data_IF_969771222971
#
_entry.id   IF_969771222971
#
_cell.length_a   1.000
_cell.length_b   1.000
_cell.length_c   1.000
_cell.angle_alpha   90.00
_cell.angle_beta   90.00
_cell.angle_gamma   90.00
#
_symmetry.space_group_name_H-M   'P 1'
#
loop_
_entity.id
_entity.type
_entity.pdbx_description
1 polymer ?
#
# COMPACT_ATOMS: atom_id res chain seq x y z
N UNK A 1 -19.70 -40.93 -17.01
CA UNK A 1 -20.71 -40.36 -16.36
C UNK A 1 -19.63 -38.82 -16.02
N UNK A 2 -20.14 -37.69 -17.02
CA UNK A 2 -19.41 -36.34 -17.13
C UNK A 2 -19.88 -35.90 -15.71
N UNK A 3 -18.73 -35.95 -14.53
CA UNK A 3 -19.27 -35.77 -13.30
C UNK A 3 -19.21 -33.93 -13.85
N UNK A 4 -20.20 -33.63 -13.02
CA UNK A 4 -20.72 -31.81 -13.64
C UNK A 4 -19.65 -31.36 -12.17
N UNK A 5 -18.65 -30.78 -12.60
CA UNK A 5 -17.77 -29.55 -11.43
C UNK A 5 -18.50 -28.84 -11.09
N UNK A 6 -18.25 -28.07 -9.63
CA UNK A 6 -19.27 -26.83 -9.46
C UNK A 6 -18.94 -25.60 -10.29
N UNK A 7 -19.96 -24.54 -10.54
CA UNK A 7 -19.62 -23.49 -11.27
C UNK A 7 -19.49 -22.83 -10.30
N UNK A 8 -18.40 -21.99 -10.80
CA UNK A 8 -17.63 -20.70 -10.16
C UNK A 8 -17.95 -19.37 -11.03
N UNK A 9 -18.19 -18.27 -10.25
CA UNK A 9 -18.24 -17.11 -10.99
C UNK A 9 -17.15 -16.86 -12.24
N UNK A 10 -17.46 -16.51 -13.69
CA UNK A 10 -16.58 -16.35 -14.46
C UNK A 10 -15.54 -15.76 -14.34
N UNK A 11 -15.53 -14.37 -13.68
CA UNK A 11 -14.41 -13.54 -13.46
C UNK A 11 -13.15 -14.09 -12.48
N UNK A 12 -13.50 -15.26 -12.07
CA UNK A 12 -12.11 -16.12 -11.68
C UNK A 12 -10.96 -16.62 -12.38
N UNK A 13 -11.61 -16.87 -13.98
CA UNK A 13 -11.06 -17.27 -14.95
C UNK A 13 -10.03 -16.19 -15.53
N UNK A 14 -9.95 -15.32 -14.82
CA UNK A 14 -9.05 -13.89 -15.25
C UNK A 14 -8.18 -13.64 -14.49
N UNK A 15 -8.05 -14.12 -13.11
CA UNK A 15 -6.99 -14.22 -12.05
C UNK A 15 -6.07 -15.38 -11.84
N UNK A 16 -4.75 -15.11 -11.94
CA UNK A 16 -4.26 -16.13 -11.62
C UNK A 16 -3.91 -16.04 -9.75
N UNK A 17 -3.62 -17.14 -8.91
CA UNK A 17 -3.69 -17.08 -7.54
C UNK A 17 -2.54 -16.10 -7.57
N UNK A 18 -2.45 -15.44 -6.30
CA UNK A 18 -1.40 -14.50 -6.17
C UNK A 18 0.17 -15.32 -5.62
N UNK A 19 0.87 -14.35 -6.43
CA UNK A 19 2.05 -15.70 -5.95
C UNK A 19 3.88 -14.45 -5.61
N UNK A 20 3.87 -14.39 -4.19
CA UNK A 20 4.43 -13.60 -3.25
C UNK A 20 5.58 -13.97 -3.72
N UNK A 21 6.52 -12.65 -3.31
CA UNK A 21 8.15 -13.12 -3.85
C UNK A 21 8.90 -14.18 -3.67
N UNK A 22 10.09 -14.60 -4.21
CA UNK A 22 10.34 -16.28 -3.72
C UNK A 22 12.16 -15.32 -2.97
N UNK A 23 12.08 -16.36 -2.08
CA UNK A 23 13.48 -16.21 -1.51
C UNK A 23 14.24 -16.62 -2.01
N UNK A 24 15.40 -16.27 -3.47
CA UNK A 24 16.31 -17.00 -3.70
C UNK A 24 17.97 -16.44 -2.75
N UNK A 25 18.32 -17.52 -3.22
CA UNK A 25 19.43 -17.77 -2.41
C UNK A 25 20.77 -17.41 -3.26
N UNK A 26 21.28 -16.35 -2.99
CA UNK A 26 22.68 -15.81 -3.38
C UNK A 26 23.68 -16.81 -3.66
N UNK A 27 24.87 -16.59 -4.25
CA UNK A 27 25.86 -17.25 -4.64
C UNK A 27 26.83 -18.12 -2.98
N UNK A 28 26.44 -17.07 -2.19
CA UNK A 28 27.34 -17.31 -0.78
C UNK A 28 26.26 -18.03 0.59
N UNK A 29 24.77 -17.86 0.20
CA UNK A 29 23.68 -18.47 0.63
C UNK A 29 23.04 -17.42 1.32
N UNK A 30 23.21 -16.53 1.03
CA UNK A 30 22.30 -14.90 1.59
C UNK A 30 21.15 -14.78 0.36
N UNK A 31 20.15 -14.38 1.56
CA UNK A 31 19.04 -14.13 0.60
C UNK A 31 18.32 -12.58 1.15
N UNK A 32 18.33 -11.82 0.19
CA UNK A 32 17.09 -10.29 0.56
C UNK A 32 16.04 -10.51 -0.09
N UNK A 33 14.99 -9.98 0.32
CA UNK A 33 13.45 -9.73 0.10
C UNK A 33 13.25 -8.58 -0.28
N UNK A 34 13.54 -7.96 -1.30
CA UNK A 34 13.22 -6.63 -1.51
C UNK A 34 11.96 -6.78 -2.43
N UNK A 35 10.86 -7.19 -2.35
CA UNK A 35 9.64 -7.47 -3.61
C UNK A 35 8.55 -6.85 -2.77
N UNK A 36 8.77 -6.95 -1.40
CA UNK A 36 7.35 -6.44 -0.51
C UNK A 36 7.09 -5.16 -0.48
N UNK A 37 8.03 -4.40 -0.09
CA UNK A 37 7.94 -3.26 0.90
C UNK A 37 8.09 -3.24 2.24
N UNK A 38 8.53 -4.10 2.91
CA UNK A 38 8.37 -4.80 4.33
C UNK A 38 9.58 -3.59 5.16
N UNK A 39 9.28 -3.32 6.17
CA UNK A 39 10.28 -2.46 6.84
C UNK A 39 11.78 -3.51 6.56
N UNK A 40 13.32 -2.99 6.60
CA UNK A 40 14.32 -3.92 7.03
C UNK A 40 14.59 -3.98 8.49
N UNK A 41 13.77 -3.35 9.33
CA UNK A 41 13.56 -3.56 10.95
C UNK A 41 12.40 -3.87 11.14
N UNK A 42 12.40 -4.82 11.91
CA UNK A 42 11.74 -5.74 12.68
C UNK A 42 10.90 -4.76 13.67
N UNK A 43 9.57 -4.87 14.54
CA UNK A 43 8.88 -4.20 15.43
C UNK A 43 10.03 -3.67 16.31
N UNK A 44 9.78 -2.96 17.07
CA UNK A 44 10.20 -2.23 18.29
C UNK A 44 10.36 -3.10 19.35
N UNK A 45 11.54 -2.90 20.21
CA UNK A 45 11.69 -4.33 21.45
C UNK A 45 9.97 -4.14 22.26
N UNK A 46 9.48 -2.36 22.62
CA UNK A 46 8.71 -2.60 23.05
C UNK A 46 6.98 -3.40 22.50
N UNK A 47 7.37 -3.17 21.63
CA UNK A 47 5.85 -3.83 20.64
C UNK A 47 6.17 -5.48 20.85
N UNK A 48 7.77 -5.71 20.49
CA UNK A 48 7.40 -7.00 20.75
C UNK A 48 7.34 -8.28 22.21
N UNK A 49 7.36 -7.23 22.63
CA UNK A 49 7.23 -7.27 24.18
C UNK A 49 5.59 -7.25 24.43
N UNK A 50 4.89 -6.76 23.82
CA UNK A 50 3.70 -6.94 23.80
C UNK A 50 2.97 -7.97 23.18
N UNK A 51 3.71 -8.10 22.11
CA UNK A 51 3.12 -9.34 20.95
C UNK A 51 3.49 -10.44 21.68
N UNK A 52 4.36 -10.88 22.56
CA UNK A 52 4.53 -12.22 23.47
C UNK A 52 3.33 -12.49 24.34
N UNK A 53 2.93 -11.14 24.91
CA UNK A 53 2.40 -11.37 26.25
C UNK A 53 0.86 -11.66 25.32
N UNK A 54 0.86 -10.92 24.40
CA UNK A 54 -0.88 -11.19 23.80
C UNK A 54 -1.05 -12.76 23.48
N UNK A 55 0.27 -13.50 22.83
CA UNK A 55 0.01 -14.40 22.31
C UNK A 55 -0.41 -15.72 23.15
N UNK A 56 0.09 -15.58 24.16
CA UNK A 56 -0.68 -16.12 25.75
C UNK A 56 -2.20 -16.38 25.28
N UNK A 57 -2.70 -14.96 24.97
CA UNK A 57 -4.67 -15.52 24.62
C UNK A 57 -4.86 -15.82 23.28
N UNK A 58 -3.71 -16.27 22.82
CA UNK A 58 -4.76 -16.58 20.99
C UNK A 58 -5.78 -17.32 21.21
N UNK A 59 -5.93 -18.20 22.09
CA UNK A 59 -7.24 -19.27 22.32
C UNK A 59 -8.74 -18.39 22.73
N UNK A 60 -8.42 -16.97 22.70
CA UNK A 60 -9.78 -16.11 22.29
C UNK A 60 -9.95 -15.58 21.66
N UNK A 61 -11.78 -15.14 21.09
CA UNK A 61 -11.69 -14.38 20.11
C UNK A 61 -10.87 -12.52 20.57
N UNK A 62 -10.60 -12.08 20.02
CA UNK A 62 -10.39 -10.40 19.89
C UNK A 62 -11.22 -9.57 20.22
N UNK A 63 -11.66 -8.32 20.63
CA UNK A 63 -12.70 -7.58 20.57
C UNK A 63 -12.86 -7.18 18.75
N UNK A 64 -14.52 -7.49 19.02
CA UNK A 64 -14.85 -7.64 17.80
C UNK A 64 -14.56 -6.19 17.02
N UNK A 65 -14.87 -5.38 17.46
CA UNK A 65 -14.92 -3.82 17.40
C UNK A 65 -13.52 -3.22 17.54
N UNK A 66 -12.27 -3.88 18.21
CA UNK A 66 -10.92 -3.24 17.90
C UNK A 66 -11.43 -1.85 18.72
N UNK A 67 -12.10 -1.98 19.91
CA UNK A 67 -12.61 -0.40 20.64
C UNK A 67 -11.17 0.41 20.63
N UNK A 68 -10.24 -0.64 21.96
CA UNK A 68 -9.12 0.28 22.74
C UNK A 68 -8.05 0.59 21.05
N UNK A 69 -8.24 -0.25 20.21
CA UNK A 69 -7.33 0.64 19.01
C UNK A 69 -8.03 1.92 18.45
N UNK A 70 -9.47 1.48 17.95
CA UNK A 70 -9.93 2.83 17.47
C UNK A 70 -9.72 4.07 18.26
N UNK A 71 -9.61 3.76 19.48
CA UNK A 71 -9.05 5.22 20.68
C UNK A 71 -7.74 5.69 20.44
N UNK A 72 -6.96 4.59 20.14
CA UNK A 72 -5.59 4.78 20.22
C UNK A 72 -5.40 5.50 18.61
N UNK A 73 -6.01 5.52 17.90
CA UNK A 73 -5.64 5.81 16.11
C UNK A 73 -7.03 7.19 16.41
N UNK A 74 -7.92 7.47 17.08
CA UNK A 74 -8.69 8.03 17.19
C UNK A 74 -8.24 9.68 18.32
N UNK A 75 -7.11 9.38 19.10
CA UNK A 75 -6.55 10.28 19.81
C UNK A 75 -4.99 10.49 18.86
N UNK A 76 -4.58 9.71 18.61
CA UNK A 76 -3.24 10.03 17.89
C UNK A 76 -3.45 10.77 16.44
N UNK A 77 -4.65 10.81 15.63
CA UNK A 77 -4.93 11.67 14.64
C UNK A 77 -5.77 12.67 14.90
N UNK A 78 -6.35 12.77 16.37
CA UNK A 78 -7.47 13.73 16.91
C UNK A 78 -8.65 13.52 16.30
N UNK A 79 -9.26 12.43 15.35
CA UNK A 79 -10.37 12.34 14.76
C UNK A 79 -11.74 11.64 16.16
N UNK A 80 -13.08 11.99 16.05
CA UNK A 80 -13.80 11.10 16.34
C UNK A 80 -13.55 9.54 16.02
N UNK A 81 -13.77 8.90 17.32
CA UNK A 81 -13.56 7.15 17.15
C UNK A 81 -14.53 6.55 16.32
N UNK A 82 -15.65 7.47 15.81
CA UNK A 82 -17.27 6.66 14.59
C UNK A 82 -16.61 7.20 13.66
N UNK A 83 -15.21 7.86 13.26
CA UNK A 83 -14.79 8.02 11.82
C UNK A 83 -13.69 7.24 11.40
N UNK A 84 -13.37 6.04 12.34
CA UNK A 84 -12.60 4.99 12.02
C UNK A 84 -12.92 3.58 11.98
N UNK A 85 -12.41 3.14 10.59
CA UNK A 85 -13.03 1.66 10.71
C UNK A 85 -11.44 1.26 10.37
N UNK A 86 -11.43 -0.24 11.01
CA UNK A 86 -10.00 -1.20 11.35
C UNK A 86 -10.69 -2.24 10.30
N UNK A 87 -9.25 -2.95 9.52
CA UNK A 87 -9.54 -4.02 8.82
C UNK A 87 -7.89 -4.94 8.96
N UNK A 88 -7.58 -6.45 8.32
CA UNK A 88 -6.97 -7.23 8.05
C UNK A 88 -5.97 -6.61 7.17
N UNK A 89 -5.51 -5.50 7.60
CA UNK A 89 -4.14 -4.45 6.61
C UNK A 89 -5.49 -3.22 6.16
N UNK A 90 -4.45 -2.01 5.21
CA UNK A 90 -5.47 -1.66 4.43
C UNK A 90 -6.14 -1.93 3.50
N UNK A 91 -5.36 -3.47 3.03
CA UNK A 91 -6.31 -3.94 1.69
C UNK A 91 -7.66 -4.36 2.59
N UNK A 92 -8.06 -5.04 3.71
CA UNK A 92 -9.15 -5.57 3.97
C UNK A 92 -9.83 -4.48 4.35
N UNK A 93 -9.76 -3.22 4.15
CA UNK A 93 -10.41 -2.15 4.44
C UNK A 93 -10.77 -1.57 3.04
N UNK A 94 -10.16 -1.72 2.46
CA UNK A 94 -10.52 -1.69 0.83
C UNK A 94 -11.16 -2.62 0.29
N UNK A 95 -11.49 -3.64 1.06
CA UNK A 95 -12.28 -5.18 0.56
C UNK A 95 -14.10 -4.31 0.99
N UNK A 96 -13.57 -4.18 2.44
CA UNK A 96 -14.89 -3.46 2.71
C UNK A 96 -15.50 -2.88 2.36
N UNK A 97 -14.76 -1.53 1.68
CA UNK A 97 -15.15 -0.06 0.65
C UNK A 97 -15.70 -1.10 -0.56
N UNK A 98 -15.17 -1.68 -1.05
CA UNK A 98 -15.75 -2.79 -2.48
C UNK A 98 -16.79 -3.37 -2.02
N UNK A 99 -16.81 -3.96 -0.65
CA UNK A 99 -18.01 -4.68 -0.50
C UNK A 99 -19.38 -3.79 0.01
N UNK A 100 -18.98 -2.28 0.56
CA UNK A 100 -20.21 -1.24 0.74
C UNK A 100 -20.78 -0.55 -0.69
N UNK A 101 -19.94 -0.30 -1.27
CA UNK A 101 -19.97 0.43 -2.69
C UNK A 101 -19.47 0.11 -4.02
N UNK A 102 -18.97 -1.36 -4.53
CA UNK A 102 -18.80 -1.67 -5.39
C UNK A 102 -20.22 -2.81 -5.79
N UNK A 103 -20.50 -2.43 -6.87
CA UNK A 103 -21.97 -3.39 -7.46
C UNK A 103 -21.56 -3.29 -9.12
N UNK A 104 -22.20 -4.28 -9.34
CA UNK A 104 -22.89 -4.52 -10.98
C UNK A 104 -23.00 -3.21 -11.83
N UNK A 105 -22.33 -2.26 -12.47
CA UNK A 105 -22.40 -0.97 -13.24
C UNK A 105 -22.26 0.12 -12.50
N UNK A 106 -21.19 0.13 -11.18
CA UNK A 106 -20.70 0.75 -10.60
C UNK A 106 -19.26 1.25 -11.55
N UNK A 107 -18.56 1.62 -11.44
CA UNK A 107 -16.87 2.24 -11.75
C UNK A 107 -16.27 2.69 -10.91
N UNK A 108 -15.18 2.39 -10.96
CA UNK A 108 -13.52 2.66 -10.06
C UNK A 108 -12.90 2.97 -10.86
N UNK A 109 -12.40 4.03 -10.50
CA UNK A 109 -11.44 5.14 -11.19
C UNK A 109 -9.98 4.77 -10.14
N UNK A 110 -8.98 4.62 -11.02
CA UNK A 110 -7.33 4.55 -10.30
C UNK A 110 -6.88 5.26 -10.88
N UNK A 111 -5.13 5.67 -11.20
CA UNK A 111 -4.63 5.67 -11.70
C UNK A 111 -3.72 4.49 -12.11
N UNK A 112 -3.26 4.24 -13.43
CA UNK A 112 -2.67 2.62 -13.71
C UNK A 112 -1.42 3.13 -14.39
N UNK A 113 -0.30 2.55 -14.17
CA UNK A 113 0.03 1.34 -13.00
C UNK A 113 -0.19 1.79 -11.30
N UNK A 114 -0.91 1.42 -10.40
CA UNK A 114 -1.02 1.60 -9.52
C UNK A 114 -1.37 0.29 -8.53
N UNK A 115 -2.00 0.58 -7.28
CA UNK A 115 -1.63 -1.09 -6.67
C UNK A 115 -2.75 -1.96 -7.49
N UNK A 116 -2.01 -3.22 -7.38
CA UNK A 116 -2.14 -4.12 -7.94
C UNK A 116 -4.08 -4.96 -7.45
N UNK A 117 -4.28 -5.15 -6.12
CA UNK A 117 -5.42 -4.58 -5.42
C UNK A 117 -6.36 -4.19 -6.16
N UNK A 118 -6.77 -3.11 -6.64
CA UNK A 118 -7.66 -2.51 -7.19
C UNK A 118 -8.41 -3.06 -8.06
N UNK A 119 -7.59 -3.41 -9.18
CA UNK A 119 -8.56 -4.29 -10.35
C UNK A 119 -8.93 -5.60 -9.82
N UNK A 120 -8.29 -6.36 -8.72
CA UNK A 120 -8.63 -7.55 -8.73
C UNK A 120 -10.40 -7.54 -7.66
N UNK A 121 -10.15 -6.34 -6.96
CA UNK A 121 -11.17 -6.19 -5.85
C UNK A 121 -12.37 -5.11 -6.64
N UNK A 122 -12.19 -4.46 -7.78
CA UNK A 122 -13.01 -4.18 -8.34
C UNK A 122 -13.74 -5.42 -9.19
N UNK A 123 -13.34 -6.28 -9.64
CA UNK A 123 -13.61 -7.55 -10.81
C UNK A 123 -14.36 -8.69 -9.56
N UNK A 124 -13.88 -8.66 -8.44
CA UNK A 124 -14.68 -9.32 -7.39
C UNK A 124 -16.07 -8.90 -7.09
N UNK A 125 -16.01 -6.99 -6.89
CA UNK A 125 -17.02 -6.79 -6.77
C UNK A 125 -18.52 -6.70 -7.84
N UNK A 126 -17.92 -7.18 -9.26
CA UNK A 126 -18.31 -6.66 -9.99
C UNK A 126 -18.33 -5.34 -11.00
N UNK A 127 -18.03 -4.76 -10.32
CA UNK A 127 -17.64 -3.19 -10.49
C UNK A 127 -16.67 -3.12 -11.63
N UNK A 128 -16.69 -2.00 -12.22
CA UNK A 128 -16.24 -1.47 -13.85
C UNK A 128 -14.89 -1.36 -13.30
N UNK A 129 -13.52 -1.18 -13.86
CA UNK A 129 -12.53 -0.59 -13.35
C UNK A 129 -11.91 0.26 -14.62
N UNK A 130 -12.18 1.38 -14.48
CA UNK A 130 -11.77 3.19 -15.20
C UNK A 130 -10.08 3.30 -14.82
N UNK A 131 -9.05 2.80 -15.83
CA UNK A 131 -7.72 2.78 -15.36
C UNK A 131 -6.81 3.84 -16.67
N UNK A 132 -7.11 4.97 -15.61
CA UNK A 132 -6.02 6.11 -15.92
C UNK A 132 -4.79 5.89 -16.25
N UNK A 133 -3.86 6.34 -17.07
CA UNK A 133 -2.84 6.55 -17.46
C UNK A 133 -1.79 7.12 -16.63
N UNK A 134 -0.67 6.50 -16.21
CA UNK A 134 0.41 7.77 -15.53
C UNK A 134 0.74 8.80 -16.04
N UNK A 135 0.98 9.97 -15.73
CA UNK A 135 1.92 10.84 -17.19
C UNK A 135 3.01 10.85 -16.02
N UNK A 136 4.52 11.12 -16.80
CA UNK A 136 5.71 10.44 -16.01
C UNK A 136 5.66 10.35 -14.81
N UNK A 137 5.24 8.49 -14.71
CA UNK A 137 5.33 8.37 -13.60
C UNK A 137 4.27 8.29 -12.43
N UNK A 138 3.37 9.56 -12.45
CA UNK A 138 2.65 10.04 -11.51
C UNK A 138 1.01 9.84 -11.60
N UNK A 139 0.52 9.95 -10.66
CA UNK A 139 -1.35 10.48 -11.26
C UNK A 139 -1.39 11.57 -12.10
N UNK A 140 -2.48 11.42 -13.59
CA UNK A 140 -2.81 12.56 -13.95
C UNK A 140 -4.11 12.68 -13.20
N UNK A 141 -4.03 13.91 -12.17
CA UNK A 141 -5.36 13.93 -11.65
C UNK A 141 -6.29 14.72 -12.91
N UNK A 142 -6.06 15.02 -13.44
CA UNK A 142 -6.64 16.34 -14.78
C UNK A 142 -7.65 15.02 -15.45
N UNK A 143 -6.60 13.82 -16.12
CA UNK A 143 -7.30 12.93 -16.90
C UNK A 143 -8.23 12.15 -15.76
N UNK A 144 -8.21 11.77 -14.26
CA UNK A 144 -8.65 11.15 -13.60
C UNK A 144 -10.13 11.47 -13.30
N UNK A 145 -10.03 12.92 -13.26
CA UNK A 145 -11.12 14.06 -12.78
C UNK A 145 -12.32 13.53 -14.29
N UNK A 146 -11.89 13.90 -15.56
CA UNK A 146 -12.04 13.89 -16.93
C UNK A 146 -12.74 12.47 -16.95
N UNK A 147 -12.52 11.26 -16.58
CA UNK A 147 -13.07 10.09 -16.55
C UNK A 147 -14.24 9.47 -15.79
N UNK A 148 -14.75 10.97 -14.94
CA UNK A 148 -15.72 10.63 -14.17
C UNK A 148 -16.88 10.78 -14.53
N UNK A 149 -17.77 9.49 -14.48
CA UNK A 149 -19.19 9.88 -14.85
C UNK A 149 -20.26 9.33 -13.98
N UNK A 150 -21.99 9.41 -14.58
CA UNK A 150 -22.60 9.06 -13.40
C UNK A 150 -22.55 7.81 -13.13
N UNK A 151 -21.81 6.41 -13.60
CA UNK A 151 -21.28 5.75 -12.77
C UNK A 151 -20.46 4.95 -11.60
N UNK A 152 -19.26 6.48 -11.71
CA UNK A 152 -18.55 6.40 -10.57
C UNK A 152 -18.97 6.59 -9.41
N UNK A 153 -18.64 5.39 -8.66
CA UNK A 153 -18.85 5.39 -6.79
C UNK A 153 -17.23 5.37 -5.91
N UNK A 154 -16.20 5.29 -7.13
CA UNK A 154 -15.21 5.03 -6.13
C UNK A 154 -14.21 5.81 -7.05
N UNK A 155 -13.30 6.61 -6.39
CA UNK A 155 -11.76 6.74 -6.81
C UNK A 155 -10.69 6.88 -5.65
N UNK A 156 -9.31 5.91 -6.26
CA UNK A 156 -8.21 5.78 -5.49
C UNK A 156 -7.49 6.54 -6.08
N UNK A 157 -6.60 7.40 -4.94
CA UNK A 157 -5.49 8.71 -5.31
C UNK A 157 -4.66 7.26 -4.26
N UNK A 158 -3.88 6.96 -5.04
CA UNK A 158 -2.80 6.01 -3.91
C UNK A 158 -1.26 7.11 -4.25
N UNK A 159 -0.74 7.36 -3.14
CA UNK A 159 -0.36 8.72 -2.38
C UNK A 159 0.50 8.35 -1.70
N UNK A 160 2.07 7.97 -1.79
CA UNK A 160 2.76 7.93 -2.43
C UNK A 160 2.17 7.15 -3.21
N UNK A 161 2.36 6.51 -5.08
CA UNK A 161 1.93 5.73 -5.60
C UNK A 161 2.86 4.20 -5.53
N UNK A 162 2.27 3.44 -5.49
CA UNK A 162 2.58 2.04 -5.66
C UNK A 162 2.54 1.71 -6.60
N UNK A 163 3.35 1.00 -8.09
CA UNK A 163 4.81 1.00 -7.74
C UNK A 163 5.68 2.13 -7.85
N UNK A 164 4.93 2.55 -8.41
CA UNK A 164 6.34 4.31 -9.33
C UNK A 164 6.97 4.93 -7.71
N UNK A 165 6.45 5.12 -6.34
CA UNK A 165 6.75 6.10 -5.62
C UNK A 165 6.57 7.27 -5.82
N UNK A 166 6.00 7.79 -7.01
CA UNK A 166 5.48 9.38 -7.21
C UNK A 166 4.50 9.89 -6.32
N UNK A 167 4.12 10.75 -6.28
CA UNK A 167 3.00 11.92 -5.42
C UNK A 167 2.74 12.52 -6.19
N UNK A 168 0.85 13.19 -5.38
CA UNK A 168 0.58 14.52 -5.92
C UNK A 168 1.00 15.40 -4.96
N UNK A 169 0.57 16.86 -5.34
CA UNK A 169 1.01 17.97 -4.08
C UNK A 169 -0.67 18.42 -3.81
N UNK A 170 -0.25 18.99 -2.80
CA UNK A 170 -1.65 19.72 -2.31
C UNK A 170 -2.65 20.41 -3.25
N UNK A 171 -1.69 21.05 -3.69
CA UNK A 171 -2.83 22.05 -5.20
C UNK A 171 -3.45 21.41 -6.38
N UNK A 172 -2.98 20.40 -6.78
CA UNK A 172 -3.40 19.78 -7.60
C UNK A 172 -4.32 18.15 -7.07
N UNK A 173 -3.88 17.89 -5.85
CA UNK A 173 -4.98 17.62 -4.94
C UNK A 173 -6.09 17.60 -4.89
N UNK A 174 -6.36 19.06 -4.33
CA UNK A 174 -7.11 19.81 -3.75
C UNK A 174 -8.31 20.39 -5.07
N UNK A 175 -7.68 20.96 -6.68
CA UNK A 175 -8.27 20.91 -7.73
C UNK A 175 -9.56 20.04 -8.37
N UNK A 176 -8.34 18.26 -7.70
CA UNK A 176 -9.23 17.62 -8.76
C UNK A 176 -10.34 17.30 -7.46
N UNK A 177 -10.13 17.34 -6.03
CA UNK A 177 -11.62 16.92 -5.26
C UNK A 177 -12.43 18.10 -5.67
N UNK A 178 -12.35 19.06 -5.78
CA UNK A 178 -13.08 20.06 -6.68
C UNK A 178 -14.07 19.54 -7.41
N UNK A 179 -13.26 19.02 -8.24
CA UNK A 179 -14.47 18.61 -9.44
C UNK A 179 -15.24 17.43 -9.27
N UNK A 180 -14.39 16.32 -7.92
CA UNK A 180 -15.51 14.99 -7.86
C UNK A 180 -17.06 15.46 -7.29
N UNK A 181 -18.15 14.82 -7.78
CA UNK A 181 -19.40 14.78 -7.10
C UNK A 181 -19.15 14.18 -5.77
N UNK A 182 -19.73 14.92 -4.91
CA UNK A 182 -20.46 14.63 -3.35
C UNK A 182 -20.62 12.90 -3.34
N UNK A 183 -21.54 12.46 -4.21
CA UNK A 183 -21.92 11.31 -4.16
C UNK A 183 -20.67 9.92 -4.45
N UNK A 184 -19.22 10.62 -5.24
CA UNK A 184 -18.43 9.76 -5.24
C UNK A 184 -17.16 9.61 -4.20
N UNK A 185 -16.91 8.61 -3.58
CA UNK A 185 -15.84 8.16 -2.93
C UNK A 185 -15.10 8.48 -3.59
N UNK A 186 -13.83 9.13 -2.71
CA UNK A 186 -12.45 9.05 -2.71
C UNK A 186 -11.51 8.80 -2.11
N UNK A 187 -10.68 7.77 -2.08
CA UNK A 187 -9.97 6.94 -0.98
C UNK A 187 -8.38 7.34 -1.11
N UNK A 188 -8.04 8.10 -0.54
CA UNK A 188 -6.43 8.59 -0.28
C UNK A 188 -5.79 7.04 0.24
N UNK A 189 -5.08 6.78 -0.54
CA UNK A 189 -4.01 5.30 0.39
C UNK A 189 -2.89 6.04 -0.13
N UNK A 190 -2.32 6.40 0.93
CA UNK A 190 -1.80 6.57 1.93
C UNK A 190 -0.86 5.09 3.04
N UNK A 191 -0.63 4.00 2.41
CA UNK A 191 0.07 3.47 3.04
C UNK A 191 1.90 3.15 3.22
N UNK A 192 2.09 4.74 2.54
CA UNK A 192 3.63 4.95 2.64
C UNK A 192 3.76 6.62 3.55
N UNK A 193 2.83 7.08 3.85
CA UNK A 193 2.93 8.54 4.59
C UNK A 193 4.26 8.86 5.41
N UNK A 194 4.18 7.75 6.45
CA UNK A 194 5.58 7.94 6.97
C UNK A 194 6.70 8.33 6.22
N UNK A 195 6.90 7.84 5.19
CA UNK A 195 8.40 8.22 4.44
C UNK A 195 8.47 9.25 3.87
N UNK A 196 7.01 10.59 3.17
CA UNK A 196 7.13 11.54 2.68
C UNK A 196 8.07 12.55 3.85
N UNK A 197 8.86 13.18 2.77
CA UNK A 197 9.57 13.75 3.41
C UNK A 197 9.40 15.39 2.63
N UNK A 198 8.37 15.31 1.01
CA UNK A 198 8.28 16.43 0.51
C UNK A 198 6.96 17.36 1.00
N UNK A 199 7.30 18.44 1.46
CA UNK A 199 6.36 19.34 2.61
C UNK A 199 5.34 19.86 1.75
N UNK A 200 5.09 19.82 0.39
CA UNK A 200 3.60 20.03 -0.47
C UNK A 200 2.95 18.55 -0.65
N UNK A 201 3.27 17.77 -0.38
CA UNK A 201 2.58 16.49 -0.46
C UNK A 201 1.68 16.84 1.18
N UNK A 202 0.17 16.60 1.20
CA UNK A 202 -0.79 17.21 1.77
C UNK A 202 -0.65 15.63 2.68
N UNK A 203 -1.71 16.02 3.80
CA UNK A 203 -1.74 14.71 5.00
C UNK A 203 -2.99 14.45 4.58
N UNK A 204 -3.51 13.10 4.28
CA UNK A 204 -4.78 13.50 3.71
C UNK A 204 -6.23 13.29 5.22
N UNK A 205 -5.46 13.48 5.81
CA UNK A 205 -6.49 13.44 7.45
C UNK A 205 -6.29 15.33 7.81
N UNK A 206 -6.10 16.10 7.25
CA UNK A 206 -5.93 17.33 7.02
C UNK A 206 -7.08 17.45 5.64
N UNK A 207 -7.51 16.47 4.76
CA UNK A 207 -8.20 17.29 3.72
C UNK A 207 -9.79 16.33 3.55
N UNK A 208 -9.87 15.46 4.66
CA UNK A 208 -11.42 14.69 4.77
C UNK A 208 -11.97 15.34 5.73
N UNK A 209 -11.46 16.53 6.93
CA UNK A 209 -12.57 17.09 7.60
C UNK A 209 -13.39 17.96 7.28
N UNK A 210 -13.16 18.05 5.70
CA UNK A 210 -14.11 19.08 5.33
C UNK A 210 -14.60 18.57 4.13
N UNK A 211 -14.05 17.53 3.48
CA UNK A 211 -14.68 16.58 2.33
C UNK A 211 -15.18 14.94 2.77
N UNK A 212 -16.75 14.88 3.28
CA UNK A 212 -17.37 14.09 3.68
C UNK A 212 -17.65 12.47 3.12
N UNK A 213 -17.20 13.04 1.64
CA UNK A 213 -16.81 11.84 0.53
C UNK A 213 -15.30 11.41 0.55
N UNK A 214 -14.24 11.98 1.08
CA UNK A 214 -12.76 11.75 1.19
C UNK A 214 -12.86 10.39 2.47
N UNK A 215 -12.00 9.42 2.46
CA UNK A 215 -11.78 8.53 3.08
C UNK A 215 -10.20 8.33 2.83
N UNK A 216 -9.68 8.30 4.19
CA UNK A 216 -7.49 8.10 4.09
C UNK A 216 -7.58 6.63 4.46
N UNK A 217 -7.01 5.38 3.93
CA UNK A 217 -6.56 4.28 4.36
C UNK A 217 -4.98 4.50 4.73
N UNK A 218 -4.79 4.16 5.72
CA UNK A 218 -3.21 4.09 6.51
C UNK A 218 -3.16 2.12 6.66
N UNK A 219 -2.01 1.88 7.04
CA UNK A 219 -1.48 0.86 7.60
C UNK A 219 -0.28 0.79 8.60
N UNK A 220 -0.37 -0.56 9.41
CA UNK A 220 0.77 -1.30 10.05
C UNK A 220 1.75 -1.64 8.96
N UNK A 221 1.71 -1.81 8.34
CA UNK A 221 2.60 -2.76 7.30
C UNK A 221 3.57 -2.34 7.01
N UNK A 222 4.11 -1.18 6.75
CA UNK A 222 5.18 -0.65 6.17
C UNK A 222 5.94 0.40 7.05
N UNK A 223 6.05 1.48 7.73
CA UNK A 223 6.56 1.81 8.65
C UNK A 223 6.42 1.53 10.01
N UNK A 224 5.25 0.82 10.06
CA UNK A 224 5.56 0.25 11.32
C UNK A 224 6.15 -0.79 11.65
N UNK A 225 6.08 -1.72 10.56
CA UNK A 225 6.95 -3.50 10.50
C UNK A 225 5.77 -4.26 11.04
N UNK A 226 4.97 -4.46 11.00
CA UNK A 226 3.96 -4.78 11.18
C UNK A 226 3.18 -5.63 10.46
N UNK A 227 3.86 -6.00 9.38
CA UNK A 227 3.02 -6.71 8.07
C UNK A 227 2.37 -7.99 7.79
N UNK A 228 3.33 -8.51 8.62
CA UNK A 228 2.94 -10.34 9.09
C UNK A 228 1.33 -10.08 10.53
N UNK A 229 1.08 -9.07 11.24
CA UNK A 229 0.21 -9.04 11.83
C UNK A 229 -0.91 -8.61 10.79
N UNK A 230 -1.33 -8.45 10.29
CA UNK A 230 -2.25 -7.75 9.40
C UNK A 230 -3.54 -7.12 10.00
N UNK A 231 -2.86 -5.51 10.17
CA UNK A 231 -3.67 -4.41 10.32
C UNK A 231 -3.42 -3.06 9.94
N UNK A 232 -4.45 -2.57 9.54
CA UNK A 232 -4.72 -1.61 8.70
C UNK A 232 -6.06 -0.51 9.00
N UNK A 233 -5.83 0.76 8.73
CA UNK A 233 -7.18 1.64 9.13
C UNK A 233 -8.03 2.47 8.14
N UNK A 234 -8.28 2.81 8.01
CA UNK A 234 -9.54 3.74 7.72
C UNK A 234 -10.03 5.44 8.54
N UNK A 235 -9.48 6.42 8.44
CA UNK A 235 -10.40 7.90 8.80
C UNK A 235 -11.42 8.48 8.06
N UNK A 236 -12.61 8.27 8.03
CA UNK A 236 -13.56 8.71 6.83
C UNK A 236 -14.55 9.26 8.21
N UNK A 237 -15.38 9.96 7.11
CA UNK A 237 -16.53 10.55 8.05
C UNK A 237 -17.72 9.71 8.28
N UNK A 238 -18.42 9.77 9.31
CA UNK A 238 -19.15 8.62 10.40
C UNK A 238 -19.91 7.54 9.33
N UNK A 239 -20.47 8.54 8.48
CA UNK A 239 -21.47 7.15 7.68
C UNK A 239 -20.22 6.58 6.70
N UNK A 240 -19.22 7.01 5.71
CA UNK A 240 -18.44 5.71 5.68
C UNK A 240 -17.78 4.98 6.20
N UNK A 241 -17.34 4.90 7.81
CA UNK A 241 -16.57 4.38 8.07
C UNK A 241 -17.50 3.44 8.72
N UNK A 242 -18.58 3.85 9.16
CA UNK A 242 -20.12 2.90 9.13
C UNK A 242 -19.94 1.46 8.30
N UNK A 243 -20.05 2.32 7.02
CA UNK A 243 -20.43 1.62 5.74
C UNK A 243 -19.34 0.44 5.52
N UNK A 244 -18.04 0.59 5.79
CA UNK A 244 -17.07 -0.10 5.76
C UNK A 244 -17.16 -0.88 7.11
N UNK A 245 -17.63 -0.55 8.21
CA UNK A 245 -17.56 -1.29 9.75
C UNK A 245 -18.82 -2.84 9.35
N UNK A 246 -20.02 -2.27 8.87
CA UNK A 246 -20.67 -3.28 8.54
C UNK A 246 -20.58 -4.38 7.08
N UNK A 247 -19.60 -4.04 6.93
CA UNK A 247 -18.95 -5.40 5.98
C UNK A 247 -17.78 -6.01 6.46
N UNK A 248 -17.26 -5.42 7.66
CA UNK A 248 -16.37 -6.26 8.06
C UNK A 248 -16.96 -7.78 8.54
N UNK A 249 -15.59 -8.48 8.10
CA UNK A 249 -15.99 -9.89 8.43
C UNK A 249 -15.36 -10.03 10.64
N UNK A 250 -16.63 -10.66 11.28
CA UNK A 250 -16.44 -10.59 12.78
C UNK A 250 -14.96 -11.32 12.78
N UNK A 251 -14.78 -10.54 14.10
CA UNK A 251 -13.01 -10.75 14.30
C UNK A 251 -12.34 -10.78 13.45
N UNK A 252 -11.90 -9.78 12.54
CA UNK A 252 -10.93 -10.17 11.23
C UNK A 252 -9.38 -8.99 11.90
N UNK A 253 -9.34 -8.64 13.14
CA UNK A 253 -8.47 -7.74 13.29
C UNK A 253 -8.34 -9.05 14.54
N UNK A 254 -6.91 -9.88 14.60
CA UNK A 254 -6.72 -10.21 15.75
C UNK A 254 -6.31 -9.49 17.21
N UNK A 255 -6.18 -10.63 17.80
CA UNK A 255 -5.58 -9.53 19.28
C UNK A 255 -4.48 -9.33 19.41
N UNK A 256 -3.73 -9.39 18.93
CA UNK A 256 -2.36 -9.82 19.05
C UNK A 256 -1.50 -8.66 17.79
N UNK A 257 -2.25 -8.23 17.03
CA UNK A 257 -2.47 -6.87 16.12
C UNK A 257 -2.76 -5.83 16.76
N UNK A 258 -4.27 -5.83 17.06
CA UNK A 258 -4.48 -4.97 18.11
C UNK A 258 -4.02 -4.16 19.03
N UNK A 259 -3.26 -5.35 20.01
CA UNK A 259 -2.23 -5.14 21.25
C UNK A 259 -0.58 -4.21 20.89
N UNK A 260 -0.32 -4.90 19.71
CA UNK A 260 0.68 -4.33 18.97
C UNK A 260 0.87 -3.25 17.93
N UNK A 261 -0.34 -2.96 17.42
CA UNK A 261 -0.65 -1.52 16.56
C UNK A 261 -0.81 -0.62 17.95
N UNK A 262 -1.66 -0.49 19.09
CA UNK A 262 -1.80 0.45 20.03
C UNK A 262 -0.33 0.82 20.65
N UNK A 263 0.31 -0.41 20.88
CA UNK A 263 1.63 -0.43 21.11
C UNK A 263 3.26 0.17 20.31
N UNK A 264 2.91 0.16 19.20
CA UNK A 264 3.51 0.90 18.18
C UNK A 264 3.15 2.59 17.87
N UNK A 265 1.51 2.98 18.22
CA UNK A 265 1.37 3.85 18.17
C UNK A 265 2.27 5.18 19.21
N UNK A 266 1.99 4.36 20.85
CA UNK A 266 2.58 4.81 21.70
C UNK A 266 3.98 4.95 21.86
N UNK A 267 4.86 4.20 20.79
CA UNK A 267 6.45 4.16 20.40
C UNK A 267 6.60 4.92 19.37
N UNK A 268 5.70 6.01 18.72
CA UNK A 268 5.74 6.38 17.62
C UNK A 268 6.89 7.33 17.56
N UNK A 269 7.96 7.82 18.01
CA UNK A 269 9.15 8.39 18.24
C UNK A 269 10.03 7.54 17.90
N UNK A 270 10.30 6.45 18.26
CA UNK A 270 11.11 5.70 18.36
C UNK A 270 11.00 4.92 16.82
N UNK A 271 9.95 4.66 16.51
CA UNK A 271 9.47 4.38 15.46
C UNK A 271 10.07 5.14 14.23
N UNK A 272 9.56 6.61 14.16
CA UNK A 272 10.09 7.71 13.04
C UNK A 272 11.31 7.66 12.68
N UNK A 273 12.47 7.47 13.61
CA UNK A 273 13.77 7.56 13.92
C UNK A 273 13.94 6.33 12.75
N UNK A 274 13.90 5.48 13.12
CA UNK A 274 13.71 4.26 11.98
C UNK A 274 13.24 4.20 10.76
N UNK A 275 12.07 5.25 10.62
CA UNK A 275 11.42 5.49 9.00
C UNK A 275 12.95 7.01 8.64
N UNK A 276 13.25 7.57 9.45
CA UNK A 276 14.41 8.32 8.72
C UNK A 276 15.50 7.76 8.38
N UNK A 277 16.08 6.44 8.87
CA UNK A 277 16.86 5.86 8.58
C UNK A 277 16.29 5.03 7.19
N UNK A 278 15.22 4.83 6.67
CA UNK A 278 15.18 4.38 5.63
C UNK A 278 14.90 5.10 4.34
N UNK A 279 14.44 6.39 4.77
CA UNK A 279 14.42 7.62 3.95
C UNK A 279 16.06 8.29 3.82
N UNK A 280 16.91 8.25 4.93
CA UNK A 280 17.93 8.22 4.24
C UNK A 280 18.97 7.13 3.34
N UNK A 281 18.34 6.33 3.56
CA UNK A 281 19.00 4.93 2.76
C UNK A 281 18.24 5.03 1.14
N UNK A 282 16.98 5.51 1.34
CA UNK A 282 15.98 5.35 -0.17
C UNK A 282 17.04 6.51 -1.15
N UNK A 283 17.40 7.49 -0.33
CA UNK A 283 17.79 8.87 -1.23
C UNK A 283 19.09 8.46 -1.15
N UNK A 284 20.15 7.84 -0.46
CA UNK A 284 21.24 6.69 -1.03
C UNK A 284 21.14 6.18 -2.03
N UNK A 285 20.18 5.36 -2.17
CA UNK A 285 20.41 4.09 -3.55
C UNK A 285 19.95 4.62 -4.73
N UNK A 286 19.03 5.90 -4.30
CA UNK A 286 18.34 6.47 -5.49
C UNK A 286 19.56 7.34 -6.61
N UNK A 287 20.19 8.18 -5.39
CA UNK A 287 21.18 9.03 -5.56
C UNK A 287 22.86 8.00 -6.48
N UNK A 288 23.04 6.72 -6.27
CA UNK A 288 23.81 5.89 -6.83
C UNK A 288 22.97 4.80 -7.71
N UNK A 289 21.85 4.57 -8.07
CA UNK A 289 21.00 4.37 -9.27
C UNK A 289 21.53 5.78 -10.47
N UNK A 290 20.80 7.00 -9.90
CA UNK A 290 21.32 7.88 -11.39
C UNK A 290 22.53 8.19 -11.55
N UNK A 291 23.66 7.81 -10.37
CA UNK A 291 25.07 8.35 -10.74
C UNK A 291 25.72 7.14 -11.97
N UNK A 292 25.51 5.98 -11.40
CA UNK A 292 25.64 4.62 -12.77
C UNK A 292 24.54 5.21 -14.06
N UNK A 293 23.48 6.19 -14.00
CA UNK A 293 22.79 6.42 -16.04
C UNK A 293 21.52 5.32 -15.37
N UNK A 294 20.57 5.59 -14.24
CA UNK A 294 19.75 4.74 -14.33
C UNK A 294 18.63 5.66 -14.71
N UNK A 295 17.57 5.83 -14.99
CA UNK A 295 16.34 6.68 -14.64
C UNK A 295 15.67 5.90 -13.58
N UNK A 296 15.56 6.92 -12.54
CA UNK A 296 14.75 6.20 -11.38
C UNK A 296 14.24 7.63 -11.25
N UNK A 297 12.57 7.59 -11.23
CA UNK A 297 11.65 8.82 -10.62
C UNK A 297 11.58 9.28 -8.84
N UNK A 298 11.55 10.40 -8.85
CA UNK A 298 11.31 10.69 -7.60
C UNK A 298 10.55 9.87 -7.02
N UNK A 299 10.85 9.11 -5.31
CA UNK A 299 10.30 8.68 -4.43
C UNK A 299 9.78 8.87 -3.31
N UNK A 300 8.64 9.34 -2.77
CA UNK A 300 8.68 9.47 -1.80
C UNK A 300 7.95 8.21 -0.31
N UNK A 301 8.52 7.34 -1.07
CA UNK A 301 7.83 5.65 -0.13
C UNK A 301 9.02 5.01 0.16
N UNK A 302 8.94 3.73 0.29
CA UNK A 302 10.32 2.84 0.73
C UNK A 302 10.59 2.07 -0.03
N UNK A 303 10.54 2.73 -1.53
CA UNK A 303 11.12 1.72 -2.35
C UNK A 303 11.51 2.81 -3.76
N UNK A 304 12.14 2.21 -4.25
CA UNK A 304 12.54 3.10 -5.57
C UNK A 304 11.57 2.00 -7.33
N UNK A 305 11.49 2.64 -8.18
CA UNK A 305 11.28 2.53 -9.28
C UNK A 305 12.09 2.42 -10.30
N UNK A 306 12.25 1.27 -11.57
CA UNK A 306 13.22 0.93 -12.62
C UNK A 306 12.02 1.07 -13.77
N UNK A 307 12.02 2.17 -14.65
CA UNK A 307 11.52 1.65 -15.70
C UNK A 307 11.94 1.14 -16.94
N UNK A 308 12.19 -0.12 -16.90
CA UNK A 308 13.26 -1.09 -17.35
C UNK A 308 12.72 -1.47 -18.90
N UNK A 309 11.20 -1.41 -19.00
CA UNK A 309 10.48 -1.82 -20.40
C UNK A 309 10.97 -3.36 -20.47
N UNK A 310 11.26 -4.06 -21.29
CA UNK A 310 11.45 -5.16 -22.04
C UNK A 310 12.74 -5.97 -21.09
N UNK A 311 13.83 -4.93 -20.68
CA UNK A 311 14.70 -5.10 -19.66
C UNK A 311 13.92 -6.00 -18.53
N UNK A 312 13.10 -5.53 -17.98
CA UNK A 312 12.87 -6.18 -16.64
C UNK A 312 12.88 -7.51 -16.30
N UNK A 313 12.62 -8.72 -16.91
CA UNK A 313 12.96 -9.80 -16.36
C UNK A 313 14.17 -10.62 -16.19
N UNK A 314 15.39 -9.11 -17.36
CA UNK A 314 16.46 -9.71 -17.68
C UNK A 314 16.92 -8.94 -15.89
N UNK A 315 17.01 -8.12 -15.84
CA UNK A 315 17.56 -7.39 -14.85
C UNK A 315 16.78 -8.08 -13.19
N UNK A 316 15.43 -8.48 -13.13
CA UNK A 316 14.97 -9.30 -12.05
C UNK A 316 15.46 -10.79 -11.48
N UNK A 317 16.30 -11.20 -12.58
CA UNK A 317 17.29 -12.42 -13.10
C UNK A 317 18.27 -11.98 -12.54
N UNK A 318 19.10 -11.35 -12.97
CA UNK A 318 20.03 -10.74 -12.53
C UNK A 318 20.20 -10.77 -11.12
N UNK A 319 19.00 -10.08 -10.34
CA UNK A 319 18.86 -10.12 -8.68
C UNK A 319 18.92 -11.25 -8.45
N UNK A 320 18.20 -12.43 -8.57
CA UNK A 320 17.58 -13.65 -8.50
C UNK A 320 19.07 -14.16 -8.11
N UNK A 321 19.66 -14.26 -9.08
CA UNK A 321 21.50 -14.63 -8.81
C UNK A 321 22.13 -14.36 -8.11
N UNK A 322 21.89 -12.90 -7.41
CA UNK A 322 23.05 -12.96 -6.34
C UNK A 322 21.68 -12.40 -5.11
N UNK A 323 20.79 -13.22 -5.35
CA UNK A 323 20.36 -13.59 -3.95
C UNK A 323 19.03 -12.50 -3.04
N UNK A 324 18.81 -11.87 -4.47
CA UNK A 324 17.81 -10.65 -3.46
C UNK A 324 16.60 -10.80 -4.93
N UNK A 325 15.37 -10.78 -4.40
CA UNK A 325 13.84 -10.78 -4.81
C UNK A 325 13.75 -9.18 -5.17
N UNK A 326 13.54 -8.66 -5.79
CA UNK A 326 12.84 -8.16 -6.68
C UNK A 326 11.46 -7.71 -6.97
N UNK A 327 10.17 -6.39 -7.16
CA UNK A 327 9.10 -7.29 -7.76
C UNK A 327 9.26 -6.74 -9.45
N UNK A 328 8.69 -7.39 -10.32
CA UNK A 328 8.66 -6.99 -11.67
C UNK A 328 7.36 -6.89 -11.87
N UNK A 329 7.30 -5.86 -12.94
CA UNK A 329 6.05 -5.81 -13.40
C UNK A 329 5.71 -5.79 -15.57
N UNK A 330 5.60 -7.29 -15.39
CA UNK A 330 5.80 -7.20 -16.65
C UNK A 330 6.57 -6.85 -17.18
N UNK A 331 6.58 -5.97 -18.58
CA UNK A 331 7.56 -5.08 -19.25
C UNK A 331 7.29 -3.76 -19.16
N UNK A 332 6.88 -2.94 -17.78
CA UNK A 332 7.14 -2.37 -17.42
C UNK A 332 8.07 -1.13 -16.63
N UNK A 333 8.79 -2.43 -16.11
CA UNK A 333 9.75 -2.18 -15.16
C UNK A 333 9.73 -3.09 -13.58
N UNK A 334 10.82 -2.44 -12.60
CA UNK A 334 10.74 -3.33 -11.40
C UNK A 334 10.65 -2.45 -10.10
N UNK A 335 9.99 -2.41 -9.22
CA UNK A 335 9.76 -1.44 -7.93
C UNK A 335 10.85 -2.84 -7.09
N UNK A 336 11.19 -1.87 -6.17
CA UNK A 336 12.56 -2.53 -5.36
C UNK A 336 12.40 -1.85 -3.95
N UNK A 337 12.19 -2.74 -3.25
CA UNK A 337 12.02 -2.16 -1.37
C UNK A 337 13.36 -1.69 -1.11
N UNK A 338 13.42 -0.69 -0.48
CA UNK A 338 14.55 -0.38 0.49
C UNK A 338 14.94 -1.29 1.81
N UNK A 339 15.89 -2.23 1.92
CA UNK A 339 16.14 -2.93 2.69
C UNK A 339 17.11 -2.62 3.81
N UNK A 340 17.99 -3.04 4.25
CA UNK A 340 19.34 -2.88 5.10
C UNK A 340 20.44 -2.48 3.78
N UNK A 341 21.65 -1.87 4.47
CA UNK A 341 22.57 -1.39 3.82
C UNK A 341 23.18 -2.55 3.18
N UNK A 342 23.52 -3.65 3.59
CA UNK A 342 24.20 -4.85 3.06
C UNK A 342 22.93 -4.95 1.52
N UNK A 343 22.02 -5.52 2.24
CA UNK A 343 20.86 -5.77 0.99
C UNK A 343 21.21 -4.61 -0.33
N UNK A 344 21.40 -3.63 0.21
CA UNK A 344 21.22 -2.20 -0.97
C UNK A 344 22.27 -2.23 -1.52
N UNK A 345 23.53 -2.46 -0.98
CA UNK A 345 25.12 -2.39 -1.72
C UNK A 345 25.39 -3.56 -2.24
N UNK A 346 24.13 -5.14 -2.25
CA UNK A 346 24.54 -6.12 -2.99
C UNK A 346 23.88 -5.38 -4.38
N UNK A 347 22.68 -4.79 -4.25
CA UNK A 347 21.54 -4.21 -5.78
C UNK A 347 22.09 -3.47 -6.36
N UNK A 348 22.73 -2.64 -5.76
CA UNK A 348 23.54 -1.63 -6.01
C UNK A 348 24.83 -1.88 -7.26
N UNK A 349 25.62 -2.71 -6.50
CA UNK A 349 26.61 -3.73 -7.38
C UNK A 349 26.02 -4.77 -8.87
N UNK A 350 24.68 -5.21 -8.28
CA UNK A 350 24.10 -5.62 -9.52
C UNK A 350 23.65 -4.74 -10.53
N UNK A 351 23.09 -3.81 -9.94
CA UNK A 351 22.71 -2.88 -11.25
C UNK A 351 24.20 -1.94 -11.68
N UNK A 352 25.58 -1.93 -11.37
CA UNK A 352 26.21 -1.32 -11.47
C UNK A 352 27.18 -2.48 -13.20
N UNK A 353 26.71 -3.82 -12.72
CA UNK A 353 27.46 -4.67 -13.55
C UNK A 353 26.75 -5.11 -14.75
N UNK A 354 25.22 -4.28 -14.90
CA UNK A 354 24.03 -5.24 -15.52
C UNK A 354 24.38 -4.23 -17.17
N UNK A 355 24.83 -5.06 -17.96
CA UNK A 355 24.60 -4.65 -19.40
C UNK A 355 23.33 -3.76 -19.43
N UNK A 356 23.30 -2.16 -19.55
CA UNK A 356 22.32 -1.74 -19.91
C UNK A 356 22.24 -1.94 -22.19
N UNK A 357 20.85 -2.00 -21.95
CA UNK A 357 20.37 -2.22 -23.63
C UNK A 357 20.06 -0.33 -23.49
N UNK A 358 20.98 0.30 -24.72
CA UNK A 358 20.65 1.48 -24.83
C UNK A 358 19.18 2.19 -26.23
#
# INVERSE_FOLDING_TARGET
MSGSSPRFRSVLDQFAPYRPGRDPAGPDGRSFKLSSNESPFGPLPSVVEVIAAAAGQANRYPDNGAAALTEAIATRFAVPPSHIAVGCGSVGVTQQLFAAAGEPGAEVIYAWRSFEAYPLLADLAGATSVRVPLSDHAHDLTAMADAITGQTRMIFVCNPNNPTGTVVHRAGLAAFLDRVPADCLVILDEAYREYVRDGAVPDGISLYRDRPNVAVLRTFSKAYGLAGLRVGFMVAHEQVAEAARKTMLPFTVNAIAQAAAIASLAAEAELLDRVDAVVKERDRVRGELLGQGWTVPPTEANFVWLPLGDDTPGFAAACERQGISIRPFGAEGARISIGDEEANDVLLAVAHAYPRRH
#
